data_IF_296629541564
#
_entry.id   IF_296629541564
#
_cell.length_a   1.000
_cell.length_b   1.000
_cell.length_c   1.000
_cell.angle_alpha   90.00
_cell.angle_beta   90.00
_cell.angle_gamma   90.00
#
_symmetry.space_group_name_H-M   'P 1'
#
loop_
_entity.id
_entity.type
_entity.pdbx_description
1 polymer ?
#
# COMPACT_ATOMS: atom_id res chain seq x y z
N UNK A 1 -2.65 -23.80 8.66
CA UNK A 1 -1.29 -22.27 8.60
C UNK A 1 -1.56 -22.65 6.50
N UNK A 2 -2.36 -21.60 6.59
CA UNK A 2 -2.10 -20.87 4.90
C UNK A 2 -0.51 -19.89 4.86
N UNK A 3 -0.01 -19.95 4.00
CA UNK A 3 1.23 -19.05 3.80
C UNK A 3 0.41 -17.60 3.52
N UNK A 4 1.27 -16.47 3.56
CA UNK A 4 0.89 -15.18 3.32
C UNK A 4 -0.11 -15.37 1.59
N UNK A 5 -1.21 -14.47 1.54
CA UNK A 5 -2.19 -14.91 1.05
C UNK A 5 -2.10 -14.13 -0.22
N UNK A 6 -1.27 -15.32 -1.13
CA UNK A 6 -1.11 -15.08 -2.84
C UNK A 6 -0.48 -16.57 -2.73
N UNK A 7 -0.95 -17.62 -2.84
CA UNK A 7 -0.50 -18.41 -3.53
C UNK A 7 -0.56 -17.61 -4.98
N UNK A 8 0.89 -18.17 -5.38
CA UNK A 8 1.06 -17.87 -7.03
C UNK A 8 -0.32 -18.91 -7.81
N UNK A 9 -1.55 -18.36 -8.18
CA UNK A 9 -1.97 -18.91 -8.79
C UNK A 9 -2.35 -18.10 -9.81
N UNK A 10 -1.21 -18.15 -10.62
CA UNK A 10 -1.59 -18.07 -12.07
C UNK A 10 -2.57 -18.90 -12.58
N UNK A 11 -4.13 -18.67 -12.75
CA UNK A 11 -5.13 -19.18 -13.00
C UNK A 11 -4.90 -18.68 -14.87
N UNK A 12 -4.83 -20.02 -15.32
CA UNK A 12 -3.99 -20.32 -16.98
C UNK A 12 -5.38 -19.71 -17.71
N UNK A 13 -6.37 -19.54 -17.37
CA UNK A 13 -7.54 -18.50 -17.60
C UNK A 13 -7.99 -17.10 -17.50
N UNK A 14 -6.59 -16.57 -16.67
CA UNK A 14 -6.80 -14.98 -16.14
C UNK A 14 -6.49 -14.31 -17.73
N UNK A 15 -6.93 -13.33 -17.93
CA UNK A 15 -6.31 -12.26 -19.39
C UNK A 15 -4.90 -11.85 -19.13
N UNK A 16 -4.52 -11.40 -20.68
CA UNK A 16 -3.07 -10.60 -20.45
C UNK A 16 -3.82 -9.37 -20.85
N UNK A 17 -3.02 -8.39 -20.32
CA UNK A 17 -2.56 -7.20 -21.22
C UNK A 17 -1.36 -7.14 -22.31
N UNK A 18 -1.33 -6.38 -23.08
CA UNK A 18 -0.51 -6.50 -23.92
C UNK A 18 0.67 -5.07 -23.71
N UNK A 19 1.73 -5.17 -23.99
CA UNK A 19 2.66 -4.12 -23.49
C UNK A 19 3.08 -3.24 -25.19
N UNK A 20 3.20 -1.57 -24.94
CA UNK A 20 3.87 -1.46 -25.88
C UNK A 20 5.39 -2.28 -26.09
N UNK A 21 5.03 -2.68 -27.54
CA UNK A 21 6.42 -3.97 -27.87
C UNK A 21 6.06 -5.48 -28.00
N UNK A 22 4.84 -5.63 -27.64
CA UNK A 22 3.96 -7.04 -28.09
C UNK A 22 4.14 -7.68 -26.99
N UNK A 23 5.08 -7.35 -26.34
CA UNK A 23 5.11 -8.21 -24.42
C UNK A 23 3.57 -8.36 -24.35
N UNK A 24 3.19 -9.59 -24.04
CA UNK A 24 1.79 -9.87 -22.93
C UNK A 24 1.96 -10.59 -21.94
N UNK A 25 1.34 -9.90 -20.48
CA UNK A 25 1.62 -9.81 -19.11
C UNK A 25 0.31 -10.26 -18.52
N UNK A 26 0.45 -11.69 -17.98
CA UNK A 26 -1.18 -11.74 -17.42
C UNK A 26 -1.44 -11.05 -16.18
N UNK A 27 -2.56 -10.86 -16.03
CA UNK A 27 -3.07 -9.64 -15.17
C UNK A 27 -2.95 -10.02 -13.64
N UNK A 28 -2.93 -11.41 -13.23
CA UNK A 28 -2.40 -11.62 -12.06
C UNK A 28 -0.96 -11.67 -11.53
N UNK A 29 0.03 -11.52 -11.97
CA UNK A 29 1.34 -11.41 -12.11
C UNK A 29 1.94 -10.27 -11.29
N UNK A 30 2.86 -10.82 -10.40
CA UNK A 30 3.89 -9.64 -9.47
C UNK A 30 4.61 -9.13 -10.77
N UNK A 31 4.77 -9.56 -12.05
CA UNK A 31 5.38 -8.81 -13.07
C UNK A 31 4.53 -7.59 -13.61
N UNK A 32 3.40 -7.72 -13.86
CA UNK A 32 2.56 -6.71 -13.99
C UNK A 32 2.58 -5.52 -12.93
N UNK A 33 2.73 -5.86 -11.48
CA UNK A 33 2.31 -4.99 -10.36
C UNK A 33 3.38 -4.27 -10.42
N UNK A 34 4.59 -4.46 -10.36
CA UNK A 34 5.99 -3.98 -10.69
C UNK A 34 6.03 -2.88 -11.74
N UNK A 35 5.79 -3.26 -13.03
CA UNK A 35 5.76 -2.43 -14.14
C UNK A 35 4.32 -1.28 -14.48
N UNK A 36 3.37 -1.76 -13.79
CA UNK A 36 2.05 -1.17 -14.04
C UNK A 36 2.27 0.44 -13.50
N UNK A 37 2.81 1.21 -12.39
CA UNK A 37 3.36 2.34 -12.28
C UNK A 37 3.65 2.99 -13.17
N UNK A 38 4.66 2.26 -14.12
CA UNK A 38 5.37 3.01 -14.80
C UNK A 38 4.73 2.53 -16.65
N UNK A 39 3.28 2.15 -16.66
CA UNK A 39 2.76 2.16 -17.53
C UNK A 39 2.16 3.48 -18.11
N UNK A 40 1.41 3.78 -19.03
CA UNK A 40 0.69 5.05 -19.81
C UNK A 40 -0.33 4.95 -18.86
N UNK A 41 -1.21 6.11 -18.53
CA UNK A 41 -2.74 5.58 -18.19
C UNK A 41 -3.82 5.51 -18.56
N UNK A 42 -3.69 5.22 -20.30
CA UNK A 42 -4.31 4.55 -21.01
C UNK A 42 -3.77 2.55 -20.85
N UNK A 43 -3.41 2.77 -20.75
CA UNK A 43 -2.53 1.40 -20.54
C UNK A 43 -3.30 0.64 -18.90
N UNK A 44 -3.04 1.60 -17.84
CA UNK A 44 -3.19 1.20 -16.78
C UNK A 44 -4.73 1.13 -16.58
N UNK A 45 -5.53 2.30 -17.39
CA UNK A 45 -6.87 2.09 -17.10
C UNK A 45 -7.47 0.75 -18.05
N UNK A 46 -7.27 0.57 -18.99
CA UNK A 46 -7.17 -0.84 -20.04
C UNK A 46 -7.32 -1.79 -19.06
N UNK A 47 -5.78 -1.94 -18.30
CA UNK A 47 -5.65 -3.31 -17.19
C UNK A 47 -6.47 -2.85 -16.06
N UNK A 48 -7.00 -2.06 -15.33
CA UNK A 48 -8.04 -2.46 -14.27
C UNK A 48 -9.43 -2.65 -14.80
N UNK A 49 -10.05 -2.52 -16.03
CA UNK A 49 -11.19 -2.88 -16.89
C UNK A 49 -10.89 -4.44 -17.18
N UNK A 50 -10.01 -4.84 -17.47
CA UNK A 50 -9.91 -6.34 -17.37
C UNK A 50 -9.81 -7.16 -16.27
N UNK A 51 -9.10 -6.43 -15.31
CA UNK A 51 -9.49 -7.25 -13.66
C UNK A 51 -10.84 -7.08 -13.25
N UNK A 52 -11.19 -6.13 -13.32
CA UNK A 52 -12.97 -5.47 -12.96
C UNK A 52 -13.50 -6.11 -13.43
N UNK A 53 -13.53 -7.19 -14.77
CA UNK A 53 -14.12 -8.06 -15.98
C UNK A 53 -14.36 -9.06 -15.53
N UNK A 54 -12.51 -9.13 -15.07
CA UNK A 54 -12.37 -11.12 -15.27
C UNK A 54 -13.05 -11.35 -13.66
N UNK A 55 -12.96 -10.13 -12.58
CA UNK A 55 -13.97 -10.40 -11.33
C UNK A 55 -14.97 -10.50 -11.28
N UNK A 56 -15.60 -9.98 -12.22
CA UNK A 56 -17.37 -10.40 -12.25
C UNK A 56 -17.85 -11.62 -13.07
N UNK A 57 -16.42 -12.43 -13.65
CA UNK A 57 -16.70 -12.99 -14.69
C UNK A 57 -16.01 -14.58 -13.55
N UNK A 58 -15.49 -14.22 -12.32
CA UNK A 58 -15.27 -15.32 -11.39
C UNK A 58 -16.90 -15.29 -10.36
N UNK A 59 -17.19 -14.21 -10.58
CA UNK A 59 -18.26 -14.05 -9.74
C UNK A 59 -19.43 -14.59 -10.03
N UNK A 60 -19.84 -14.13 -11.35
CA UNK A 60 -20.76 -15.22 -12.26
C UNK A 60 -20.91 -16.83 -12.31
N UNK A 61 -19.68 -17.22 -12.16
CA UNK A 61 -19.35 -18.63 -12.60
C UNK A 61 -20.12 -19.47 -11.24
N UNK A 62 -21.26 -20.52 -11.58
CA UNK A 62 -21.73 -21.46 -11.04
C UNK A 62 -20.56 -21.91 -10.20
N UNK A 63 -21.13 -22.53 -9.30
CA UNK A 63 -20.08 -23.52 -7.91
C UNK A 63 -21.58 -24.92 -8.21
N UNK A 64 -20.61 -25.80 -8.11
CA UNK A 64 -21.02 -27.30 -8.48
C UNK A 64 -20.34 -28.30 -7.39
N UNK A 65 -19.35 -27.94 -6.31
CA UNK A 65 -18.84 -28.65 -5.47
C UNK A 65 -17.70 -27.45 -4.80
N UNK A 66 -17.85 -28.05 -3.46
CA UNK A 66 -16.64 -27.02 -2.38
C UNK A 66 -15.54 -27.43 -2.89
N UNK A 67 -14.90 -28.04 -4.05
CA UNK A 67 -13.68 -27.60 -4.46
C UNK A 67 -13.37 -26.44 -5.22
N UNK A 68 -14.61 -26.46 -6.77
CA UNK A 68 -14.91 -25.15 -7.31
C UNK A 68 -14.92 -24.20 -6.15
N UNK A 69 -15.56 -24.37 -4.95
CA UNK A 69 -16.11 -22.91 -4.31
C UNK A 69 -15.05 -22.42 -3.65
N UNK A 70 -13.65 -23.39 -3.35
CA UNK A 70 -12.42 -23.02 -2.35
C UNK A 70 -11.95 -22.22 -3.74
N UNK A 71 -11.05 -22.59 -4.94
CA UNK A 71 -10.82 -22.62 -6.31
C UNK A 71 -10.78 -20.77 -6.45
N UNK A 72 -12.65 -20.97 -6.14
CA UNK A 72 -12.92 -19.59 -6.84
C UNK A 72 -13.03 -18.60 -5.62
N UNK A 73 -12.77 -18.85 -4.57
CA UNK A 73 -12.45 -18.14 -3.14
C UNK A 73 -10.95 -17.30 -3.48
N UNK A 74 -10.03 -18.47 -3.61
CA UNK A 74 -8.78 -18.18 -4.39
C UNK A 74 -8.33 -16.76 -5.45
N UNK A 75 -9.36 -17.45 -6.03
CA UNK A 75 -9.57 -16.04 -7.10
C UNK A 75 -9.81 -14.90 -6.86
N UNK A 76 -10.92 -14.99 -6.67
CA UNK A 76 -11.24 -13.46 -6.23
C UNK A 76 -10.48 -12.86 -5.39
N UNK A 77 -10.24 -13.31 -4.29
CA UNK A 77 -8.99 -13.07 -2.96
C UNK A 77 -7.75 -12.40 -4.45
N UNK A 78 -7.10 -13.67 -5.19
CA UNK A 78 -5.70 -12.63 -5.99
C UNK A 78 -6.86 -11.83 -6.54
N UNK A 79 -7.39 -11.77 -7.14
CA UNK A 79 -7.81 -10.61 -8.51
C UNK A 79 -8.19 -9.33 -7.51
N UNK A 80 -9.07 -9.23 -6.35
CA UNK A 80 -9.48 -8.31 -5.52
C UNK A 80 -8.03 -7.57 -5.11
N UNK A 81 -6.87 -8.28 -4.88
CA UNK A 81 -5.68 -7.82 -3.91
C UNK A 81 -5.12 -7.42 -4.91
N UNK A 82 -5.00 -7.71 -6.53
CA UNK A 82 -4.09 -7.06 -7.45
C UNK A 82 -4.74 -5.85 -8.28
N UNK A 83 -6.39 -6.10 -8.03
CA UNK A 83 -7.41 -4.92 -8.57
C UNK A 83 -7.13 -3.86 -7.15
N UNK A 84 -6.83 -4.09 -6.10
CA UNK A 84 -6.45 -3.08 -5.47
C UNK A 84 -5.17 -2.22 -5.39
N UNK A 85 -4.02 -2.80 -5.50
CA UNK A 85 -2.81 -2.74 -6.28
C UNK A 85 -2.85 -1.56 -7.36
N UNK A 86 -3.68 -2.10 -8.26
CA UNK A 86 -3.20 -1.12 -9.63
C UNK A 86 -4.54 0.00 -9.53
N UNK A 87 -5.35 0.48 -8.80
CA UNK A 87 -6.11 1.16 -8.27
C UNK A 87 -4.69 2.47 -8.08
N UNK A 88 -4.37 1.32 -6.50
CA UNK A 88 -3.74 2.70 -5.74
C UNK A 88 -2.69 3.35 -6.56
N UNK A 89 -1.98 2.74 -7.66
CA UNK A 89 -0.22 2.66 -8.39
C UNK A 89 -1.06 3.87 -9.72
N UNK A 90 -2.25 3.46 -9.95
CA UNK A 90 -3.14 4.57 -10.88
C UNK A 90 -2.41 6.09 -10.77
N UNK A 91 -2.74 6.79 -12.29
CA UNK A 91 -2.45 8.13 -12.11
C UNK A 91 -3.69 8.76 -12.76
N UNK A 92 -4.26 9.43 -12.25
CA UNK A 92 -4.43 9.77 -11.02
C UNK A 92 -4.88 8.87 -10.04
N UNK A 93 -4.68 8.31 -8.59
CA UNK A 93 -5.00 7.42 -7.74
C UNK A 93 -6.51 6.94 -8.08
N UNK A 94 -6.94 5.93 -8.31
CA UNK A 94 -8.23 5.30 -7.73
C UNK A 94 -8.48 4.87 -7.06
N UNK A 95 -7.42 4.85 -5.66
CA UNK A 95 -7.77 3.86 -4.31
C UNK A 95 -8.97 4.05 -3.95
N UNK A 96 -10.32 4.97 -3.84
CA UNK A 96 -11.54 5.04 -3.80
C UNK A 96 -12.22 3.91 -3.99
N UNK A 97 -11.94 3.02 -5.37
CA UNK A 97 -12.94 2.23 -6.23
C UNK A 97 -12.47 0.77 -5.46
N UNK A 98 -11.30 0.91 -4.71
CA UNK A 98 -10.80 -0.61 -3.75
C UNK A 98 -11.55 -0.63 -2.66
N UNK A 99 -12.86 -0.10 -1.93
CA UNK A 99 -13.66 -0.01 -1.34
C UNK A 99 -13.99 -1.63 -1.32
N UNK A 100 -14.98 -2.23 -2.55
CA UNK A 100 -15.47 -3.18 -2.69
C UNK A 100 -14.52 -4.34 -2.49
N UNK A 101 -13.51 -4.29 -3.32
CA UNK A 101 -12.50 -5.73 -3.00
C UNK A 101 -11.70 -5.82 -2.03
N UNK A 102 -11.55 -4.57 -1.38
CA UNK A 102 -10.82 -4.58 -0.11
C UNK A 102 -11.87 -4.86 0.88
N UNK A 103 -12.92 -4.65 0.91
CA UNK A 103 -13.67 -4.94 2.04
C UNK A 103 -13.76 -6.70 2.06
N UNK A 104 -14.21 -6.88 0.85
CA UNK A 104 -13.96 -8.83 0.56
C UNK A 104 -13.03 -9.56 1.70
N UNK A 105 -12.11 -8.79 0.89
CA UNK A 105 -10.69 -9.20 1.60
C UNK A 105 -10.67 -9.75 3.10
N UNK A 106 -10.57 -8.21 3.56
CA UNK A 106 -10.98 -7.95 4.76
C UNK A 106 -11.69 -8.86 5.46
N UNK A 107 -12.89 -8.59 5.32
CA UNK A 107 -14.20 -9.95 5.86
C UNK A 107 -14.05 -10.80 5.87
N UNK A 108 -13.54 -11.49 4.65
CA UNK A 108 -13.19 -12.81 4.74
C UNK A 108 -11.53 -13.44 5.55
N UNK A 109 -10.87 -12.74 5.55
CA UNK A 109 -9.38 -13.02 6.56
C UNK A 109 -10.40 -12.90 7.93
N UNK A 110 -11.10 -11.76 8.64
CA UNK A 110 -11.74 -11.59 9.31
C UNK A 110 -12.98 -12.92 10.20
N UNK A 111 -13.20 -13.45 9.11
CA UNK A 111 -14.40 -14.52 8.94
C UNK A 111 -13.72 -15.84 9.45
N UNK A 112 -12.60 -16.64 8.88
CA UNK A 112 -11.69 -16.92 8.61
C UNK A 112 -10.96 -17.10 10.39
N UNK A 113 -10.60 -15.76 10.48
CA UNK A 113 -9.92 -15.91 11.73
C UNK A 113 -10.80 -15.64 13.37
N UNK A 114 -12.00 -15.72 12.91
CA UNK A 114 -13.08 -15.49 13.87
C UNK A 114 -13.00 -13.78 14.49
N UNK A 115 -12.48 -13.06 13.89
CA UNK A 115 -12.55 -11.68 14.33
C UNK A 115 -11.28 -11.32 15.17
N UNK A 116 -10.46 -12.93 15.77
CA UNK A 116 -9.42 -12.46 16.02
C UNK A 116 -7.96 -12.26 15.65
N UNK A 117 -7.71 -12.09 14.07
CA UNK A 117 -6.56 -11.39 13.62
C UNK A 117 -7.56 -10.46 12.61
N UNK A 118 -6.18 -9.42 12.36
CA UNK A 118 -6.55 -8.55 11.35
C UNK A 118 -5.66 -8.87 10.04
N UNK A 119 -5.73 -8.90 8.74
CA UNK A 119 -4.99 -9.04 8.18
C UNK A 119 -4.63 -7.30 7.46
N UNK A 120 -3.23 -6.63 8.38
CA UNK A 120 -3.03 -5.23 8.71
C UNK A 120 -2.63 -4.84 7.19
N UNK A 121 -2.11 -5.48 5.78
CA UNK A 121 -2.08 -5.21 4.85
C UNK A 121 -3.19 -4.51 4.06
N UNK A 122 -3.91 -5.58 3.24
CA UNK A 122 -5.42 -5.05 2.52
C UNK A 122 -5.96 -4.48 3.91
N UNK A 123 -5.91 -4.47 5.40
CA UNK A 123 -6.73 -3.34 5.89
C UNK A 123 -6.38 -2.11 6.25
N UNK A 124 -5.06 -1.84 5.66
CA UNK A 124 -4.37 -0.51 5.30
C UNK A 124 -4.99 0.20 4.03
N UNK A 125 -5.20 -0.56 3.40
CA UNK A 125 -5.38 0.11 1.57
C UNK A 125 -6.73 0.08 1.94
N UNK A 126 -7.72 -0.70 2.92
CA UNK A 126 -9.15 -0.45 3.19
C UNK A 126 -9.39 1.22 3.92
N UNK A 127 -8.89 1.40 4.78
CA UNK A 127 -8.75 2.64 5.44
C UNK A 127 -8.35 3.73 4.57
N UNK A 128 -7.62 3.72 3.40
CA UNK A 128 -7.14 4.50 2.68
C UNK A 128 -8.55 4.54 1.78
N UNK A 129 -8.72 3.64 0.93
CA UNK A 129 -9.84 3.91 0.27
C UNK A 129 -10.93 4.40 1.13
N UNK A 130 -11.35 3.81 2.07
CA UNK A 130 -12.18 4.81 2.49
C UNK A 130 -12.53 5.83 3.26
N UNK A 131 -11.28 6.46 3.59
CA UNK A 131 -10.66 7.91 3.62
C UNK A 131 -11.37 8.46 2.52
N UNK A 132 -11.41 7.88 1.29
CA UNK A 132 -11.39 9.26 -0.26
C UNK A 132 -12.96 9.02 -0.72
N UNK A 133 -13.87 8.28 0.22
CA UNK A 133 -14.95 8.65 -0.09
C UNK A 133 -15.92 9.59 0.76
N UNK A 134 -16.77 10.07 0.09
CA UNK A 134 -17.65 11.02 1.25
C UNK A 134 -18.53 10.40 1.95
N UNK A 135 -18.89 10.24 3.33
CA UNK A 135 -19.61 9.87 4.38
C UNK A 135 -18.90 8.49 4.61
N UNK A 136 -17.63 8.23 4.40
CA UNK A 136 -17.58 7.09 5.03
C UNK A 136 -16.09 7.14 6.20
N UNK A 137 -16.38 8.53 6.65
CA UNK A 137 -15.11 8.98 7.34
C UNK A 137 -14.94 8.44 8.86
N UNK A 138 -16.25 8.29 9.51
CA UNK A 138 -15.74 7.51 10.85
C UNK A 138 -15.70 6.16 10.63
N UNK A 139 -16.10 5.34 9.28
CA UNK A 139 -15.95 4.12 9.17
C UNK A 139 -14.40 3.96 8.90
N UNK A 140 -13.95 5.29 8.08
CA UNK A 140 -12.25 4.91 7.91
C UNK A 140 -11.49 5.22 9.13
N UNK A 141 -12.16 6.13 10.22
CA UNK A 141 -11.18 6.52 11.54
C UNK A 141 -11.33 5.06 12.06
N UNK A 142 -12.72 4.37 12.48
CA UNK A 142 -12.69 3.25 12.95
C UNK A 142 -11.46 1.99 12.59
N UNK A 143 -11.76 1.84 11.06
CA UNK A 143 -10.99 0.72 10.66
C UNK A 143 -9.68 1.20 11.02
N UNK A 144 -9.30 2.56 10.73
CA UNK A 144 -7.54 3.01 11.16
C UNK A 144 -6.91 2.33 12.75
N UNK A 145 -7.82 3.11 13.79
CA UNK A 145 -7.41 2.85 15.08
C UNK A 145 -7.86 0.88 15.09
N UNK A 146 -8.69 0.46 14.75
CA UNK A 146 -7.99 -0.99 15.12
C UNK A 146 -7.17 -1.67 14.52
N UNK A 147 -6.85 -1.24 12.83
CA UNK A 147 -6.11 -2.04 12.01
C UNK A 147 -4.82 -1.10 12.73
N UNK A 148 -4.65 -0.24 13.41
CA UNK A 148 -3.06 0.24 13.98
C UNK A 148 -2.92 -0.73 15.53
N UNK A 149 -3.67 -0.82 15.91
CA UNK A 149 -3.89 -1.64 17.22
C UNK A 149 -3.47 -3.21 17.00
N UNK A 150 -3.65 -3.60 15.83
CA UNK A 150 -3.44 -5.32 15.76
C UNK A 150 -1.72 -4.75 14.57
N UNK A 151 -1.56 -3.98 14.82
CA UNK A 151 -0.21 -3.40 13.83
C UNK A 151 1.07 -4.70 14.10
N UNK A 152 1.28 -4.69 15.34
CA UNK A 152 2.38 -5.89 15.58
C UNK A 152 1.90 -7.40 15.84
N UNK A 153 0.96 -7.60 15.87
CA UNK A 153 0.47 -9.38 16.03
C UNK A 153 0.64 -9.95 14.92
N UNK A 154 1.52 -10.03 13.99
CA UNK A 154 2.19 -10.40 12.85
C UNK A 154 3.17 -10.35 12.32
N UNK A 155 4.02 -9.68 13.06
CA UNK A 155 5.16 -9.42 13.35
C UNK A 155 5.38 -7.99 12.98
N UNK A 156 6.47 -7.60 11.97
CA UNK A 156 6.70 -6.66 11.89
C UNK A 156 6.14 -5.62 10.81
N UNK A 157 5.74 -4.27 11.10
CA UNK A 157 4.74 -3.88 10.47
C UNK A 157 5.19 -3.69 8.81
N UNK A 158 3.82 -3.41 8.33
CA UNK A 158 4.18 -3.47 6.50
C UNK A 158 4.54 -2.03 6.24
N UNK A 159 5.89 -1.35 6.53
CA UNK A 159 5.83 0.43 7.26
C UNK A 159 5.93 0.81 6.04
N UNK A 160 6.03 1.03 4.77
CA UNK A 160 5.28 1.32 3.62
C UNK A 160 4.31 1.54 3.83
N UNK A 161 3.32 0.73 4.10
CA UNK A 161 2.04 1.10 3.91
C UNK A 161 1.37 1.88 5.24
N UNK A 162 1.71 1.34 6.33
CA UNK A 162 1.47 2.35 7.33
C UNK A 162 2.02 3.84 7.20
N UNK A 163 2.87 4.20 6.64
CA UNK A 163 3.07 5.61 6.16
C UNK A 163 3.04 6.42 4.81
N UNK A 164 2.41 5.82 4.60
CA UNK A 164 1.34 6.18 3.96
C UNK A 164 0.18 6.35 3.99
N UNK A 165 -0.90 5.03 4.99
CA UNK A 165 -2.12 4.65 5.38
C UNK A 165 -1.93 6.26 6.84
N UNK A 166 -1.18 6.52 7.45
CA UNK A 166 -1.19 7.73 8.51
C UNK A 166 -0.63 9.10 7.64
N UNK A 167 0.03 9.42 6.64
CA UNK A 167 -0.77 10.61 5.50
C UNK A 167 -2.19 10.79 5.04
N UNK A 168 -2.69 9.45 4.58
CA UNK A 168 -4.30 9.54 4.39
C UNK A 168 -5.07 9.61 5.61
N UNK A 169 -4.44 9.25 6.68
CA UNK A 169 -5.31 9.34 7.90
C UNK A 169 -4.89 10.78 8.42
N UNK A 170 -4.36 11.32 7.83
CA UNK A 170 -3.70 13.05 8.72
C UNK A 170 -4.51 13.61 7.65
N UNK A 171 -4.97 13.64 6.58
CA UNK A 171 -5.70 14.72 5.47
C UNK A 171 -6.53 13.74 5.88
N UNK A 172 -7.58 13.12 5.91
CA UNK A 172 -8.80 12.79 6.55
C UNK A 172 -9.35 13.58 7.97
N UNK A 173 -8.40 13.06 8.88
CA UNK A 173 -8.54 14.47 9.91
C UNK A 173 -8.07 15.93 9.48
N UNK A 174 -7.62 16.40 8.78
CA UNK A 174 -7.79 17.76 8.17
C UNK A 174 -9.01 18.08 7.68
N UNK A 175 -9.40 17.19 7.00
CA UNK A 175 -10.56 17.28 6.18
C UNK A 175 -11.98 17.80 7.13
N UNK A 176 -12.09 16.87 8.20
CA UNK A 176 -12.90 16.58 9.17
C UNK A 176 -12.58 17.84 10.38
N UNK A 177 -11.89 18.69 10.00
CA UNK A 177 -11.16 19.92 10.80
C UNK A 177 -10.33 19.58 11.96
N UNK A 178 -10.15 18.67 12.50
CA UNK A 178 -9.71 17.74 13.24
C UNK A 178 -8.36 17.73 13.46
N UNK A 179 -7.19 19.01 13.54
CA UNK A 179 -6.26 19.27 13.07
C UNK A 179 -5.16 18.69 14.31
N UNK A 180 -5.47 19.07 15.62
CA UNK A 180 -4.56 18.43 16.51
C UNK A 180 -4.48 16.66 16.19
N UNK A 181 -5.38 16.10 16.16
CA UNK A 181 -5.33 14.61 15.62
C UNK A 181 -4.18 14.41 13.99
N UNK A 182 -4.33 14.91 13.15
CA UNK A 182 -3.78 14.78 11.86
C UNK A 182 -2.33 15.62 12.21
N UNK A 183 -2.08 16.45 13.63
CA UNK A 183 -0.81 16.77 13.60
C UNK A 183 0.31 15.73 14.11
N UNK A 184 -0.65 14.66 15.02
CA UNK A 184 -0.27 13.68 15.75
C UNK A 184 0.10 12.72 14.65
N UNK A 185 -0.43 12.07 13.95
CA UNK A 185 -0.16 10.84 12.66
C UNK A 185 1.18 11.64 11.60
N UNK A 186 0.83 13.27 11.07
CA UNK A 186 2.12 13.74 10.64
C UNK A 186 3.56 13.51 11.31
N UNK A 187 3.32 13.64 12.49
CA UNK A 187 4.75 13.61 13.72
C UNK A 187 4.71 12.33 13.71
N UNK A 188 4.35 11.36 13.74
CA UNK A 188 4.59 9.89 13.65
C UNK A 188 5.22 9.44 12.47
N UNK A 189 4.43 10.01 11.66
CA UNK A 189 5.30 10.04 10.01
C UNK A 189 6.72 10.20 9.90
N UNK A 190 6.90 11.54 10.27
CA UNK A 190 7.85 12.23 10.07
C UNK A 190 9.44 11.51 11.32
N UNK A 191 8.98 11.63 12.41
CA UNK A 191 9.75 10.75 13.51
C UNK A 191 10.20 9.38 12.64
N UNK A 192 9.28 8.76 12.07
CA UNK A 192 10.03 7.38 11.66
C UNK A 192 10.47 7.12 10.29
N UNK A 193 10.33 8.90 9.56
CA UNK A 193 11.65 8.65 8.48
C UNK A 193 13.11 9.14 8.99
N UNK A 194 12.89 9.93 9.97
CA UNK A 194 14.08 10.91 10.25
C UNK A 194 14.82 9.49 11.44
N UNK A 195 14.36 8.50 11.70
CA UNK A 195 14.83 7.64 12.58
C UNK A 195 15.51 6.67 11.03
N UNK A 196 15.08 6.59 10.23
CA UNK A 196 15.38 5.72 9.05
C UNK A 196 15.73 5.94 7.90
N UNK A 197 16.63 7.07 7.68
CA UNK A 197 16.85 7.99 6.52
C UNK A 197 17.65 7.10 5.63
N UNK A 198 17.99 6.21 5.56
CA UNK A 198 18.25 4.92 4.67
C UNK A 198 17.31 4.09 3.92
N UNK A 199 16.49 3.94 4.71
CA UNK A 199 15.16 2.88 4.40
C UNK A 199 14.62 3.18 3.14
N UNK A 200 14.68 4.36 2.37
CA UNK A 200 14.01 4.38 1.31
C UNK A 200 14.18 5.59 0.91
N UNK A 201 14.78 6.04 -0.53
CA UNK A 201 15.02 7.01 -1.00
C UNK A 201 14.10 8.40 -1.11
N UNK A 202 14.96 9.94 -1.10
CA UNK A 202 13.73 10.96 -0.73
C UNK A 202 12.87 10.79 -2.11
N UNK A 203 13.21 10.78 -3.51
CA UNK A 203 12.34 10.18 -4.31
C UNK A 203 11.26 9.20 -3.95
N UNK A 204 11.32 8.29 -3.65
CA UNK A 204 10.73 7.08 -3.48
C UNK A 204 9.64 7.81 -2.06
N UNK A 205 9.77 8.35 -1.34
CA UNK A 205 8.90 9.04 0.11
C UNK A 205 8.14 9.84 -0.59
N UNK A 206 8.68 10.50 -1.48
CA UNK A 206 7.53 11.67 -2.47
C UNK A 206 6.77 11.29 -2.76
N UNK A 207 7.29 10.26 -3.79
CA UNK A 207 6.28 9.74 -4.53
C UNK A 207 5.42 8.57 -3.88
N UNK A 208 5.74 8.07 -2.27
CA UNK A 208 4.68 7.50 -1.63
C UNK A 208 3.80 8.01 -1.06
N UNK A 209 3.71 9.85 -0.41
CA UNK A 209 3.22 10.38 0.33
C UNK A 209 2.22 11.29 -0.59
N UNK A 210 3.01 11.66 -1.62
CA UNK A 210 2.32 12.94 -2.50
C UNK A 210 1.53 12.23 -3.51
N UNK A 211 0.55 12.97 -3.47
CA UNK A 211 -0.65 12.70 -4.67
C UNK A 211 -1.10 13.85 -4.87
N UNK A 212 -2.46 13.64 -5.60
CA UNK A 212 -3.11 14.61 -6.97
C UNK A 212 -3.80 15.84 -5.78
N UNK A 213 -4.35 15.37 -4.96
CA UNK A 213 -5.22 16.34 -3.67
C UNK A 213 -3.87 16.84 -2.38
N UNK A 214 -2.90 16.86 -2.52
CA UNK A 214 -1.78 17.14 -1.59
C UNK A 214 -1.72 16.13 -0.22
N UNK A 215 -1.61 15.08 -0.42
CA UNK A 215 -1.64 14.12 0.82
C UNK A 215 -0.69 14.35 1.00
N UNK A 216 -0.09 14.16 2.57
CA UNK A 216 1.68 14.22 2.83
C UNK A 216 2.41 15.86 2.87
N UNK A 217 1.26 16.77 2.12
CA UNK A 217 2.24 17.48 2.03
C UNK A 217 2.99 18.26 3.56
N UNK A 218 2.25 18.60 4.55
CA UNK A 218 2.60 19.15 5.91
C UNK A 218 3.54 17.98 6.54
N UNK A 219 3.76 16.45 5.90
CA UNK A 219 4.96 15.80 6.39
C UNK A 219 6.17 16.53 5.38
N UNK A 220 6.12 16.44 4.36
CA UNK A 220 7.44 16.71 3.21
C UNK A 220 7.51 18.25 3.32
N UNK A 221 6.78 19.10 3.56
CA UNK A 221 7.65 20.46 3.78
C UNK A 221 7.85 20.71 5.47
N UNK A 222 7.92 19.44 6.09
CA UNK A 222 8.30 20.52 7.72
C UNK A 222 10.05 20.40 7.48
N UNK A 223 10.58 21.19 8.11
CA UNK A 223 11.79 21.58 7.79
C UNK A 223 12.69 20.56 8.70
N UNK A 224 12.44 19.57 9.45
CA UNK A 224 13.66 18.54 9.28
C UNK A 224 13.77 17.05 8.25
N UNK A 225 12.64 17.43 7.51
CA UNK A 225 12.31 16.59 6.37
C UNK A 225 12.75 17.21 5.37
N UNK A 226 12.85 18.37 5.00
CA UNK A 226 13.89 18.89 4.13
C UNK A 226 15.14 19.14 4.17
N UNK A 227 15.60 19.16 5.45
CA UNK A 227 17.10 19.02 5.81
C UNK A 227 17.64 18.16 5.60
N UNK A 228 16.97 16.94 5.88
CA UNK A 228 17.58 15.58 5.76
C UNK A 228 17.50 15.04 3.88
N UNK A 229 16.48 15.52 3.54
CA UNK A 229 16.18 15.53 1.49
C UNK A 229 17.42 16.27 1.37
N UNK A 230 17.75 16.81 1.69
CA UNK A 230 19.20 18.35 1.20
C UNK A 230 20.15 17.73 1.36
N UNK A 231 20.26 16.86 2.66
CA UNK A 231 21.61 15.81 3.07
C UNK A 231 22.18 15.03 2.39
N UNK A 232 21.05 14.18 1.67
CA UNK A 232 21.21 13.54 0.69
C UNK A 232 20.85 13.55 -0.39
N UNK A 233 22.51 13.29 -1.42
CA UNK A 233 22.49 13.47 -2.82
C UNK A 233 22.53 11.66 -3.43
N UNK A 234 20.98 11.61 -3.98
CA UNK A 234 20.42 10.70 -4.30
C UNK A 234 20.87 10.68 -6.41
N UNK A 235 21.97 9.56 -6.45
CA UNK A 235 23.04 8.90 -7.54
C UNK A 235 22.44 8.12 -8.47
N UNK A 236 21.03 7.50 -7.77
CA UNK A 236 20.67 6.48 -8.54
C UNK A 236 19.11 5.80 -8.16
N UNK A 237 18.58 4.98 -8.33
CA UNK A 237 17.24 4.40 -7.79
C UNK A 237 17.52 4.08 -6.28
N UNK A 238 18.42 3.32 -6.50
CA UNK A 238 18.82 2.77 -4.92
C UNK A 238 20.43 3.20 -4.31
N UNK A 239 20.87 4.06 -4.57
CA UNK A 239 22.12 4.55 -4.30
C UNK A 239 22.11 6.15 -4.04
N UNK A 240 22.83 6.56 -2.66
CA UNK A 240 23.03 8.14 -2.52
C UNK A 240 24.59 8.10 -2.39
N UNK A 241 24.71 9.43 -1.87
CA UNK A 241 26.05 9.76 -1.32
C UNK A 241 25.15 10.67 -0.25
N UNK A 242 26.01 10.84 1.12
CA UNK A 242 25.72 11.69 2.10
C UNK A 242 27.18 12.71 1.96
N UNK A 243 26.05 14.09 1.77
CA UNK A 243 27.22 15.37 1.67
C UNK A 243 28.61 15.43 2.47
N UNK A 244 28.31 14.95 3.85
CA UNK A 244 29.14 15.25 4.89
C UNK A 244 30.38 14.44 4.70
N UNK A 245 30.06 12.71 4.40
CA UNK A 245 31.13 11.88 4.28
C UNK A 245 31.95 11.21 3.47
N UNK A 246 31.20 11.33 2.43
CA UNK A 246 31.77 10.74 0.69
C UNK A 246 31.19 9.37 0.91
N UNK A 247 30.20 8.99 1.89
CA UNK A 247 30.07 7.52 2.06
C UNK A 247 28.82 7.05 0.74
N UNK A 248 29.02 5.95 0.26
CA UNK A 248 27.92 5.37 -0.96
C UNK A 248 27.48 4.55 0.48
N UNK A 249 25.38 4.83 0.02
CA UNK A 249 25.04 4.09 0.59
C UNK A 249 23.89 3.61 0.07
N UNK A 250 23.64 2.12 0.36
CA UNK A 250 22.82 1.68 -0.48
C UNK A 250 21.23 1.95 0.62
N UNK A 251 20.07 1.90 -0.38
CA UNK A 251 18.46 1.61 -0.14
C UNK A 251 18.57 0.34 0.61
N UNK A 252 17.52 -0.31 1.49
CA UNK A 252 17.37 -1.18 1.37
C UNK A 252 18.01 -2.85 1.81
N UNK A 253 18.85 -2.14 2.19
CA UNK A 253 20.07 -3.29 3.46
C UNK A 253 18.93 -3.58 4.12
N UNK A 254 18.80 -4.88 3.99
CA UNK A 254 18.11 -5.70 5.32
C UNK A 254 18.67 -5.51 6.45
N UNK A 255 17.54 -5.01 7.05
CA UNK A 255 17.77 -4.15 8.87
C UNK A 255 19.30 -4.67 9.38
N UNK A 256 20.15 -3.78 9.50
CA UNK A 256 21.21 -4.21 10.03
C UNK A 256 20.75 -4.52 11.99
N UNK A 257 20.68 -5.55 12.00
CA UNK A 257 20.16 -6.35 13.06
C UNK A 257 21.63 -6.18 13.84
N UNK A 258 21.04 -5.15 15.23
CA UNK A 258 22.24 -4.24 16.17
C UNK A 258 23.12 -3.24 15.45
N UNK A 259 23.05 -2.01 15.08
CA UNK A 259 23.56 -1.53 15.77
C UNK A 259 22.69 -0.42 16.94
N UNK A 260 23.61 -0.41 17.81
CA UNK A 260 23.09 -0.31 19.30
C UNK A 260 22.77 1.20 19.61
N UNK A 261 21.64 1.70 19.43
CA UNK A 261 21.26 2.92 19.95
C UNK A 261 19.79 2.28 21.04
N UNK A 262 20.93 2.75 21.97
CA UNK A 262 20.47 2.77 23.66
C UNK A 262 19.48 4.24 23.28
N UNK A 263 18.01 4.48 23.07
CA UNK A 263 17.27 5.41 23.24
C UNK A 263 16.37 4.90 24.57
N UNK A 264 17.00 5.41 25.59
CA UNK A 264 16.15 5.13 26.85
C UNK A 264 14.83 6.24 27.10
N UNK A 265 13.87 5.54 27.10
CA UNK A 265 12.64 6.67 27.19
C UNK A 265 12.87 6.76 29.18
N UNK A 266 13.05 8.26 29.06
CA UNK A 266 12.76 9.08 30.47
C UNK A 266 11.89 9.31 29.98
#
# INVERSE_FOLDING_TARGET
>A
MFPPMAPKIVSDDAPFIELPGGEKLNVLTEELRKKFPELSPQIQRKTIRKLEAYLQDVYAKPQRNEQEKGARYLLIDSTSWQLAQCLRHSNPTRIAEAVAPLTFLVESHNKFHHGKKVDVQPALYLCVALSRVEGEEDRAINLFNKTISHLYDNGSPPARNLIWARANMARLYRNMGRVADASVQEKLTREWILGRPYFMPPSEIKDLLADDVGTGSHILDHPDIIRLFDSINQIGPNEALIHNNSVLVQYNQKEPTNLGLNLRYS
#
